data_IF_554988501861
#
_entry.id   IF_554988501861
#
_cell.length_a   1.000
_cell.length_b   1.000
_cell.length_c   1.000
_cell.angle_alpha   90.00
_cell.angle_beta   90.00
_cell.angle_gamma   90.00
#
_symmetry.space_group_name_H-M   'P 1'
#
loop_
_entity.id
_entity.type
_entity.pdbx_description
1 polymer ?
#
# COMPACT_ATOMS: atom_id res chain seq x y z
N UNK A 1 -2.96 24.50 10.49
CA UNK A 1 -1.34 23.67 10.89
C UNK A 1 -0.92 23.71 9.51
N UNK A 2 0.18 23.91 9.39
CA UNK A 2 1.05 24.27 7.92
C UNK A 2 1.88 23.10 8.17
N UNK A 3 1.54 21.69 7.37
CA UNK A 3 2.57 21.33 7.58
C UNK A 3 4.08 21.46 6.83
N UNK A 4 5.49 21.10 7.49
CA UNK A 4 6.65 21.33 6.58
C UNK A 4 6.73 20.64 5.22
N UNK A 5 7.21 21.62 4.35
CA UNK A 5 7.68 21.13 3.03
C UNK A 5 9.01 21.27 3.24
N UNK A 6 10.09 20.37 3.76
CA UNK A 6 11.42 20.07 3.34
C UNK A 6 11.95 20.67 2.31
N UNK A 7 13.18 21.33 1.69
CA UNK A 7 13.78 21.52 0.76
C UNK A 7 14.24 20.20 0.39
N UNK A 8 13.76 20.18 -0.86
CA UNK A 8 14.26 18.36 -1.83
C UNK A 8 15.68 18.11 -1.90
N UNK A 9 16.30 16.69 -1.63
CA UNK A 9 18.14 16.17 -1.52
C UNK A 9 18.59 16.85 -2.78
N UNK A 10 19.22 17.97 -3.51
CA UNK A 10 19.91 18.35 -4.56
C UNK A 10 19.93 17.00 -5.31
N UNK A 11 20.57 15.89 -4.56
CA UNK A 11 21.20 14.59 -5.32
C UNK A 11 19.84 14.40 -6.67
N UNK A 12 18.47 14.82 -5.93
CA UNK A 12 17.31 14.05 -7.44
C UNK A 12 17.77 15.56 -8.37
N UNK A 13 18.53 16.36 -8.15
CA UNK A 13 18.33 17.58 -9.10
C UNK A 13 19.34 16.84 -10.72
N UNK A 14 20.07 15.79 -10.55
CA UNK A 14 21.34 15.51 -11.10
C UNK A 14 20.56 14.55 -12.42
N UNK A 15 20.21 15.11 -13.81
CA UNK A 15 19.78 13.96 -14.61
C UNK A 15 20.51 12.67 -14.95
N UNK A 16 19.78 11.45 -14.77
CA UNK A 16 20.23 10.42 -14.81
C UNK A 16 19.42 9.95 -16.43
N UNK A 17 20.26 9.15 -16.64
CA UNK A 17 19.38 7.84 -17.50
C UNK A 17 18.22 7.27 -17.51
N UNK A 18 17.27 8.05 -17.42
CA UNK A 18 15.89 6.97 -17.16
C UNK A 18 15.54 5.30 -17.51
N UNK A 19 14.41 4.78 -16.74
CA UNK A 19 14.35 3.55 -16.83
C UNK A 19 13.48 2.87 -18.58
N UNK A 20 14.42 3.16 -19.37
CA UNK A 20 14.21 3.20 -20.57
C UNK A 20 13.18 1.71 -20.77
N UNK A 21 12.34 1.55 -22.11
CA UNK A 21 11.36 0.17 -22.49
C UNK A 21 12.15 -0.84 -22.30
N UNK A 22 13.42 -1.07 -22.90
CA UNK A 22 13.91 -2.45 -22.65
C UNK A 22 14.14 -2.56 -21.21
N UNK A 23 14.58 -2.07 -20.20
CA UNK A 23 14.74 -2.35 -18.67
C UNK A 23 13.58 -2.50 -18.50
N UNK A 24 12.63 -2.08 -18.85
CA UNK A 24 11.23 -2.27 -17.95
C UNK A 24 10.91 -3.39 -18.20
N UNK A 25 10.95 -3.80 -19.66
CA UNK A 25 10.58 -4.95 -20.19
C UNK A 25 11.37 -6.59 -19.45
N UNK A 26 12.38 -5.91 -19.56
CA UNK A 26 13.67 -7.01 -18.66
C UNK A 26 13.04 -7.13 -17.36
N UNK A 27 13.18 -6.04 -16.52
CA UNK A 27 12.41 -6.13 -15.13
C UNK A 27 10.90 -6.78 -14.98
N UNK A 28 10.07 -6.78 -15.89
CA UNK A 28 8.98 -7.36 -15.99
C UNK A 28 8.89 -8.99 -16.14
N UNK A 29 10.02 -8.90 -17.28
CA UNK A 29 10.25 -10.50 -17.57
C UNK A 29 10.57 -11.38 -16.53
N UNK A 30 11.29 -10.39 -15.49
CA UNK A 30 12.07 -11.12 -14.29
C UNK A 30 11.10 -11.92 -13.27
N UNK A 31 10.06 -10.79 -13.14
CA UNK A 31 9.48 -10.89 -12.14
C UNK A 31 7.80 -11.53 -12.64
N UNK A 32 7.65 -11.64 -13.64
CA UNK A 32 6.94 -13.04 -14.27
C UNK A 32 7.40 -14.05 -13.97
N UNK A 33 8.65 -14.53 -14.35
CA UNK A 33 9.63 -15.51 -13.85
C UNK A 33 9.22 -16.04 -12.77
N UNK A 34 8.73 -15.61 -11.88
CA UNK A 34 8.98 -15.52 -10.05
C UNK A 34 7.86 -15.85 -9.64
N UNK A 35 6.28 -15.01 -10.27
CA UNK A 35 5.57 -15.41 -10.21
C UNK A 35 5.40 -16.70 -11.10
N UNK A 36 5.47 -16.84 -11.72
CA UNK A 36 5.68 -18.49 -12.60
C UNK A 36 5.99 -19.47 -11.40
N UNK A 37 7.17 -19.37 -11.13
CA UNK A 37 7.91 -20.26 -10.31
C UNK A 37 6.50 -20.77 -9.02
N UNK A 38 6.36 -19.45 -8.52
CA UNK A 38 4.97 -19.82 -7.22
C UNK A 38 4.01 -20.20 -7.66
N UNK A 39 3.23 -19.49 -8.93
CA UNK A 39 1.95 -20.56 -9.11
C UNK A 39 1.54 -21.38 -9.25
N UNK A 40 2.49 -22.75 -8.99
CA UNK A 40 1.93 -24.28 -8.43
C UNK A 40 1.50 -24.44 -7.35
N UNK A 41 2.34 -23.30 -6.43
CA UNK A 41 2.12 -24.10 -4.74
C UNK A 41 1.07 -22.89 -4.28
N UNK A 42 0.60 -22.06 -4.94
CA UNK A 42 -0.51 -21.01 -4.63
C UNK A 42 -1.48 -20.65 -5.47
N UNK A 43 -1.68 -22.29 -6.52
CA UNK A 43 -2.72 -22.46 -6.88
C UNK A 43 -4.36 -22.35 -5.70
N UNK A 44 -4.33 -22.93 -4.65
CA UNK A 44 -5.82 -22.94 -4.20
C UNK A 44 -5.37 -22.22 -2.58
N UNK A 45 -4.51 -21.99 -2.41
CA UNK A 45 -4.12 -21.46 -1.36
C UNK A 45 -3.14 -20.12 -1.51
N UNK A 46 -2.91 -19.11 -0.59
CA UNK A 46 -1.53 -18.31 -0.81
C UNK A 46 -0.40 -18.42 0.22
N UNK A 47 0.34 -17.76 -0.62
CA UNK A 47 2.08 -17.04 0.28
C UNK A 47 1.12 -16.51 1.31
N UNK A 48 1.93 -16.86 2.63
CA UNK A 48 1.88 -16.26 3.51
C UNK A 48 2.19 -14.84 3.34
N UNK A 49 2.02 -13.83 5.09
CA UNK A 49 2.47 -12.32 4.44
C UNK A 49 4.14 -12.35 4.14
N UNK A 50 4.45 -12.94 4.86
CA UNK A 50 6.45 -12.63 4.64
C UNK A 50 6.73 -14.14 4.12
N UNK A 51 7.72 -14.21 4.00
CA UNK A 51 8.77 -15.63 3.91
C UNK A 51 9.18 -15.95 5.10
N UNK A 52 9.77 -17.34 5.25
CA UNK A 52 10.02 -17.66 5.96
C UNK A 52 11.97 -18.62 5.54
N UNK A 53 12.87 -17.72 6.34
CA UNK A 53 14.07 -18.19 5.05
C UNK A 53 14.41 -18.14 3.47
N UNK A 54 13.68 -17.36 3.14
CA UNK A 54 13.64 -16.54 1.89
C UNK A 54 12.43 -17.46 1.31
N UNK A 55 11.76 -18.33 2.01
CA UNK A 55 10.31 -19.54 1.29
C UNK A 55 9.04 -18.82 1.80
N UNK A 56 8.38 -18.40 0.62
CA UNK A 56 6.73 -18.16 1.87
C UNK A 56 5.74 -19.72 1.76
N UNK A 57 5.35 -19.95 2.99
CA UNK A 57 4.80 -20.75 3.22
C UNK A 57 3.43 -20.58 2.63
N UNK A 58 2.62 -21.78 2.35
CA UNK A 58 1.71 -21.66 2.08
C UNK A 58 0.44 -21.71 3.17
N UNK A 59 -0.44 -20.68 3.08
CA UNK A 59 -1.78 -20.38 3.90
C UNK A 59 -2.95 -20.55 3.31
N UNK A 60 -3.81 -20.94 3.74
CA UNK A 60 -5.32 -21.18 3.15
C UNK A 60 -5.87 -20.22 3.51
N UNK A 61 -6.14 -19.52 5.08
CA UNK A 61 -7.18 -18.29 5.74
C UNK A 61 -6.77 -18.09 6.85
N UNK A 62 -6.13 -16.89 6.79
CA UNK A 62 -5.46 -15.88 7.85
C UNK A 62 -4.70 -14.73 7.64
N UNK A 63 -4.55 -13.50 6.80
CA UNK A 63 -3.99 -12.41 7.22
C UNK A 63 -4.19 -11.31 6.62
N UNK A 64 -4.28 -9.90 6.35
CA UNK A 64 -4.59 -8.74 5.79
C UNK A 64 -4.08 -8.74 4.14
N UNK A 65 -3.34 -10.17 3.74
CA UNK A 65 -2.48 -9.96 2.43
C UNK A 65 -2.43 -10.45 1.39
N UNK A 66 -3.68 -11.72 1.60
CA UNK A 66 -3.90 -12.62 0.48
C UNK A 66 -4.41 -11.97 -0.92
N UNK A 67 -4.63 -10.98 -0.88
CA UNK A 67 -5.17 -9.44 -2.00
C UNK A 67 -4.23 -9.08 -2.27
N UNK A 68 -2.95 -9.43 -2.70
CA UNK A 68 -1.38 -8.81 -3.06
C UNK A 68 -1.03 -9.92 -4.00
N UNK A 69 -1.19 -11.05 -3.24
CA UNK A 69 -1.13 -12.32 -3.82
C UNK A 69 -1.41 -12.17 -5.63
N UNK A 70 -3.40 -11.74 -5.37
CA UNK A 70 -4.21 -11.89 -6.08
C UNK A 70 -3.82 -10.81 -7.33
N UNK A 71 -3.98 -9.59 -6.34
CA UNK A 71 -3.32 -8.54 -7.29
C UNK A 71 -2.12 -9.08 -8.43
N UNK A 72 -1.14 -9.31 -7.94
CA UNK A 72 0.07 -9.51 -8.95
C UNK A 72 -0.42 -10.70 -9.59
N UNK A 73 -1.27 -11.55 -9.49
CA UNK A 73 -1.83 -12.32 -10.81
C UNK A 73 -2.63 -11.76 -12.02
N UNK A 74 -3.78 -10.50 -11.57
CA UNK A 74 -4.28 -9.81 -12.22
C UNK A 74 -2.96 -8.86 -12.96
N UNK A 75 -2.57 -7.87 -12.39
CA UNK A 75 -1.09 -7.98 -13.06
C UNK A 75 -0.80 -8.44 -13.94
N UNK A 76 -0.08 -9.19 -13.48
CA UNK A 76 0.18 -10.33 -14.44
C UNK A 76 -0.36 -11.00 -16.01
N UNK A 77 -1.94 -11.09 -15.77
CA UNK A 77 -2.81 -11.38 -16.75
C UNK A 77 -3.09 -10.04 -17.39
N UNK A 78 -3.03 -8.62 -17.30
CA UNK A 78 -3.04 -7.62 -18.05
C UNK A 78 -1.44 -7.17 -18.74
N UNK A 79 -0.51 -7.72 -18.04
CA UNK A 79 1.13 -7.48 -18.64
C UNK A 79 0.98 -8.85 -20.26
N UNK A 80 0.77 -9.78 -19.35
CA UNK A 80 0.83 -11.09 -20.83
C UNK A 80 -0.38 -11.33 -21.67
N UNK A 81 -1.82 -11.26 -20.98
CA UNK A 81 -2.99 -11.74 -21.87
C UNK A 81 -3.04 -13.37 -21.63
N UNK A 82 -2.15 -14.21 -20.71
CA UNK A 82 -2.09 -15.35 -20.21
C UNK A 82 -2.92 -15.88 -19.22
N UNK A 83 -3.96 -16.57 -19.75
CA UNK A 83 -5.57 -16.54 -18.98
C UNK A 83 -4.92 -17.46 -17.82
N UNK A 84 -3.88 -18.53 -17.59
CA UNK A 84 -3.66 -19.05 -16.74
C UNK A 84 -3.44 -18.35 -15.17
N UNK A 85 -2.94 -17.14 -15.38
CA UNK A 85 -3.32 -15.90 -14.09
C UNK A 85 -4.47 -16.04 -13.98
N UNK A 86 -5.24 -15.40 -14.99
CA UNK A 86 -7.06 -15.21 -14.66
C UNK A 86 -7.28 -16.20 -13.69
N UNK A 87 -6.79 -17.62 -14.49
CA UNK A 87 -7.69 -18.49 -14.05
C UNK A 87 -7.39 -19.07 -12.13
N UNK A 88 -6.58 -18.71 -11.94
CA UNK A 88 -6.02 -18.72 -10.49
C UNK A 88 -6.59 -18.09 -9.67
N UNK A 89 -6.61 -16.44 -10.01
CA UNK A 89 -6.79 -15.47 -9.57
C UNK A 89 -8.42 -15.67 -9.44
N UNK A 90 -9.26 -15.79 -10.11
CA UNK A 90 -10.45 -16.61 -10.60
C UNK A 90 -10.98 -17.57 -9.55
N UNK A 91 -9.96 -18.48 -8.95
CA UNK A 91 -10.38 -19.69 -7.82
C UNK A 91 -10.22 -19.35 -6.92
N UNK A 92 -9.06 -18.12 -6.67
CA UNK A 92 -9.33 -17.57 -4.73
C UNK A 92 -10.59 -16.90 -4.64
N UNK A 93 -11.68 -16.52 -5.43
CA UNK A 93 -12.84 -15.55 -5.18
C UNK A 93 -13.27 -16.87 -4.34
N UNK A 94 -13.48 -18.40 -3.98
CA UNK A 94 -13.91 -19.54 -3.22
C UNK A 94 -13.00 -18.83 -1.65
N UNK A 95 -12.11 -18.38 -1.97
CA UNK A 95 -11.30 -18.32 -0.54
C UNK A 95 -12.06 -17.08 0.13
N UNK A 96 -12.55 -16.44 -0.71
CA UNK A 96 -12.64 -14.65 -0.82
C UNK A 96 -14.31 -14.84 -0.01
N UNK A 97 -14.94 -15.51 -0.91
CA UNK A 97 -16.37 -15.81 -0.13
C UNK A 97 -16.49 -16.88 0.81
N UNK A 98 -15.88 -17.60 0.92
CA UNK A 98 -15.31 -18.43 2.74
C UNK A 98 -15.29 -17.47 3.80
N UNK A 99 -14.65 -16.53 3.27
CA UNK A 99 -14.39 -15.73 4.33
C UNK A 99 -15.02 -14.72 4.81
N UNK A 100 -15.93 -14.28 3.63
CA UNK A 100 -17.15 -13.81 4.45
C UNK A 100 -18.20 -14.20 4.73
N UNK A 101 -17.88 -15.54 4.22
CA UNK A 101 -19.41 -16.74 4.50
C UNK A 101 -19.41 -16.58 6.29
N UNK A 102 -18.47 -17.20 6.93
CA UNK A 102 -17.85 -17.05 7.82
C UNK A 102 -17.38 -16.94 8.70
N UNK A 103 -16.88 -15.51 8.60
CA UNK A 103 -16.41 -14.11 9.27
C UNK A 103 -15.30 -14.47 9.69
N UNK A 104 -14.15 -15.01 8.39
CA UNK A 104 -12.95 -15.31 8.84
C UNK A 104 -11.81 -14.07 8.95
N UNK A 105 -11.73 -13.05 9.94
CA UNK A 105 -10.89 -12.52 10.35
C UNK A 105 -10.86 -11.25 9.36
N UNK A 106 -12.82 -11.25 9.19
CA UNK A 106 -13.03 -9.56 9.06
C UNK A 106 -13.16 -8.38 9.93
N UNK A 107 -13.08 -8.56 11.06
CA UNK A 107 -12.35 -7.32 11.81
C UNK A 107 -11.63 -6.74 11.61
N UNK A 108 -11.06 -6.29 10.79
CA UNK A 108 -10.47 -5.30 10.40
C UNK A 108 -10.73 -4.66 9.64
N UNK A 109 -9.98 -3.22 8.95
CA UNK A 109 -10.22 -2.13 8.12
C UNK A 109 -9.46 -2.94 6.68
N UNK A 110 -8.73 -3.84 6.93
CA UNK A 110 -7.59 -4.64 5.96
C UNK A 110 -8.26 -4.66 4.43
N UNK A 111 -9.57 -5.24 4.52
CA UNK A 111 -11.06 -5.51 3.18
C UNK A 111 -10.72 -4.59 2.58
N UNK A 112 -10.26 -3.51 2.20
CA UNK A 112 -10.03 -2.86 0.87
C UNK A 112 -8.82 -3.21 0.72
N UNK A 113 -7.20 -3.84 0.90
CA UNK A 113 -6.56 -4.63 0.56
C UNK A 113 -7.03 -6.09 0.00
N UNK A 114 -7.37 -6.49 0.52
CA UNK A 114 -7.86 -7.78 0.22
C UNK A 114 -9.07 -7.96 -0.46
N UNK A 115 -9.91 -7.02 -1.20
CA UNK A 115 -11.00 -7.06 -2.03
C UNK A 115 -10.75 -6.31 -2.78
N UNK A 116 -10.63 -5.03 -2.90
CA UNK A 116 -9.82 -4.19 -4.17
C UNK A 116 -8.81 -5.44 -4.98
N UNK A 117 -7.50 -5.45 -4.63
CA UNK A 117 -6.72 -6.33 -5.31
C UNK A 117 -7.53 -7.44 -5.89
N UNK A 118 -8.84 -8.05 -5.17
CA UNK A 118 -8.85 -9.80 -5.86
C UNK A 118 -10.26 -9.32 -6.77
N UNK A 119 -11.43 -8.90 -5.79
CA UNK A 119 -13.40 -9.59 -5.99
C UNK A 119 -12.84 -8.26 -6.89
N UNK A 120 -12.68 -6.67 -6.82
CA UNK A 120 -13.20 -5.94 -7.31
C UNK A 120 -12.76 -5.66 -8.73
N UNK A 121 -10.90 -6.05 -9.21
CA UNK A 121 -10.62 -6.49 -10.25
C UNK A 121 -10.73 -7.34 -10.47
N UNK A 122 -11.47 -8.23 -10.52
CA UNK A 122 -12.31 -9.94 -10.79
C UNK A 122 -13.07 -9.27 -11.51
N UNK A 123 -14.27 -8.04 -10.95
CA UNK A 123 -15.12 -7.45 -11.77
C UNK A 123 -14.84 -6.39 -12.38
N UNK A 124 -13.93 -5.68 -12.49
CA UNK A 124 -13.46 -4.41 -13.39
C UNK A 124 -12.98 -4.73 -14.58
N UNK A 125 -11.98 -6.16 -14.74
CA UNK A 125 -11.59 -6.36 -15.87
C UNK A 125 -12.26 -8.06 -16.53
N UNK A 126 -13.31 -8.93 -15.88
CA UNK A 126 -13.87 -9.33 -16.48
C UNK A 126 -15.50 -9.42 -15.95
N UNK A 127 -16.13 -8.94 -15.83
CA UNK A 127 -17.29 -8.37 -15.25
C UNK A 127 -17.96 -9.40 -14.67
N UNK A 128 -17.10 -10.36 -14.02
CA UNK A 128 -17.77 -11.34 -12.65
C UNK A 128 -18.61 -10.83 -11.99
N UNK A 129 -19.92 -10.84 -11.76
CA UNK A 129 -20.82 -10.63 -11.35
C UNK A 129 -20.71 -11.38 -9.65
N UNK A 130 -20.22 -12.15 -9.44
CA UNK A 130 -19.89 -12.81 -8.10
C UNK A 130 -18.97 -11.88 -7.23
N UNK A 131 -17.96 -11.74 -8.53
CA UNK A 131 -16.69 -11.13 -7.68
C UNK A 131 -17.69 -9.49 -6.90
N UNK A 132 -18.20 -8.94 -7.79
CA UNK A 132 -18.63 -7.51 -7.72
C UNK A 132 -19.99 -7.49 -6.40
N UNK A 133 -20.51 -8.92 -6.41
CA UNK A 133 -21.40 -8.97 -5.02
C UNK A 133 -20.22 -8.99 -3.77
N UNK A 134 -19.06 -10.45 -3.88
CA UNK A 134 -18.51 -10.43 -2.73
C UNK A 134 -17.93 -9.20 -2.33
N UNK A 135 -16.57 -8.19 -4.04
CA UNK A 135 -16.60 -6.91 -3.52
C UNK A 135 -17.78 -5.67 -2.27
N UNK A 136 -18.64 -5.53 -2.70
CA UNK A 136 -19.65 -5.16 -1.60
C UNK A 136 -19.97 -5.59 -0.49
N UNK A 137 -20.15 -6.93 -0.51
CA UNK A 137 -20.23 -7.12 1.01
C UNK A 137 -18.99 -6.93 1.77
N UNK A 138 -17.76 -6.72 1.36
CA UNK A 138 -16.91 -6.45 1.96
C UNK A 138 -16.52 -4.93 2.23
N UNK A 139 -16.98 -4.07 1.53
CA UNK A 139 -17.60 -2.93 1.77
C UNK A 139 -18.35 -2.35 2.45
N UNK A 140 -19.49 -3.19 2.52
CA UNK A 140 -20.19 -2.84 3.68
C UNK A 140 -19.69 -3.12 5.11
N UNK A 141 -18.70 -4.45 5.43
CA UNK A 141 -18.36 -4.40 6.74
C UNK A 141 -17.06 -3.74 6.87
N UNK A 142 -16.82 -3.06 5.67
CA UNK A 142 -15.49 -1.91 5.94
C UNK A 142 -16.23 -0.29 6.93
N UNK A 143 -17.42 -0.26 6.25
CA UNK A 143 -17.66 0.98 6.30
C UNK A 143 -18.82 0.50 7.77
N UNK A 144 -19.29 -0.63 8.31
CA UNK A 144 -19.46 -1.10 9.67
C UNK A 144 -18.56 -0.21 10.65
N UNK A 145 -17.49 -0.60 10.55
CA UNK A 145 -16.26 -0.12 11.34
C UNK A 145 -16.01 1.69 11.61
N UNK A 146 -16.74 2.35 10.49
CA UNK A 146 -16.81 3.85 10.24
C UNK A 146 -17.92 4.63 11.46
N UNK A 147 -17.53 5.14 12.68
CA UNK A 147 -17.56 5.71 13.83
C UNK A 147 -17.91 7.23 13.31
N UNK A 148 -19.48 7.91 12.68
CA UNK A 148 -19.35 8.75 12.59
C UNK A 148 -19.13 9.88 13.88
N UNK A 149 -18.90 10.01 14.82
CA UNK A 149 -18.59 10.92 15.79
C UNK A 149 -16.94 11.22 15.36
N UNK A 150 -16.45 10.35 16.07
CA UNK A 150 -14.99 10.11 15.43
C UNK A 150 -14.50 10.75 14.21
N UNK A 151 -15.71 10.30 13.30
CA UNK A 151 -14.79 10.07 11.46
C UNK A 151 -13.57 9.69 11.38
N UNK A 152 -13.65 8.38 11.71
CA UNK A 152 -12.55 7.33 11.69
C UNK A 152 -13.21 5.73 11.44
N UNK A 153 -12.60 5.31 10.34
CA UNK A 153 -12.84 3.92 9.91
C UNK A 153 -11.52 3.24 11.45
N UNK A 154 -12.51 2.31 12.37
CA UNK A 154 -11.60 1.65 13.11
C UNK A 154 -10.75 0.97 12.59
N UNK A 155 -9.60 0.89 13.16
CA UNK A 155 -8.49 0.18 12.17
C UNK A 155 -8.67 -1.81 12.64
N UNK A 156 -8.25 -2.07 13.83
CA UNK A 156 -8.97 -3.48 14.49
C UNK A 156 -9.23 -4.12 15.35
N UNK A 157 -9.68 -5.37 15.60
CA UNK A 157 -10.29 -5.91 16.47
C UNK A 157 -12.00 -5.40 17.09
N UNK A 158 -12.48 -5.70 17.87
CA UNK A 158 -13.88 -5.35 18.50
C UNK A 158 -14.18 -3.61 18.33
N UNK A 159 -15.21 -3.88 17.71
CA UNK A 159 -15.83 -2.35 17.86
C UNK A 159 -16.41 -1.99 19.42
N UNK A 160 -16.33 -2.92 20.37
CA UNK A 160 -16.53 -3.02 21.79
C UNK A 160 -15.35 -2.46 23.01
N UNK A 161 -14.49 -3.16 22.22
CA UNK A 161 -13.49 -3.09 23.09
C UNK A 161 -13.13 -1.53 23.11
N UNK A 162 -13.31 -1.11 24.58
CA UNK A 162 -12.69 0.58 24.69
C UNK A 162 -11.11 0.60 24.69
N UNK A 163 -10.34 -0.01 24.85
CA UNK A 163 -8.84 0.27 23.96
C UNK A 163 -8.67 0.22 23.26
N UNK A 164 -9.49 -0.15 22.02
CA UNK A 164 -9.23 0.18 20.59
C UNK A 164 -9.95 0.88 19.95
N UNK A 165 -11.43 1.43 20.21
CA UNK A 165 -12.10 2.43 20.24
C UNK A 165 -11.53 3.79 19.38
N UNK A 166 -11.81 3.97 18.06
CA UNK A 166 -11.28 5.16 17.63
C UNK A 166 -9.75 5.32 16.96
N UNK A 167 -9.19 4.06 16.92
CA UNK A 167 -8.14 3.83 16.73
C UNK A 167 -7.98 4.08 15.06
N UNK A 168 -6.95 4.91 14.61
CA UNK A 168 -7.12 4.80 13.02
C UNK A 168 -5.39 4.49 13.06
N UNK A 169 -5.25 3.96 11.51
CA UNK A 169 -3.75 3.80 11.24
C UNK A 169 -3.85 3.92 9.61
N UNK A 170 -2.64 4.80 9.35
CA UNK A 170 -2.10 5.24 8.00
C UNK A 170 -2.47 4.53 6.89
N UNK A 171 -2.51 3.52 7.07
CA UNK A 171 -2.97 2.36 6.23
C UNK A 171 -4.36 2.19 5.10
N UNK A 172 -5.27 2.59 6.26
CA UNK A 172 -6.86 2.71 6.21
C UNK A 172 -6.65 3.14 4.51
N UNK A 173 -5.93 4.44 4.92
CA UNK A 173 -5.31 5.57 3.34
C UNK A 173 -5.86 4.93 1.98
N UNK A 174 -5.26 3.29 2.22
CA UNK A 174 -4.96 2.35 1.11
C UNK A 174 -6.48 1.55 1.27
N UNK A 175 -7.35 1.64 1.97
CA UNK A 175 -8.45 0.61 2.16
C UNK A 175 -9.43 1.15 1.69
N UNK A 176 -9.84 2.58 2.36
CA UNK A 176 -10.86 3.57 2.00
C UNK A 176 -11.53 3.71 0.35
N UNK A 177 -10.38 3.70 -0.55
CA UNK A 177 -11.03 3.38 -1.97
C UNK A 177 -12.03 2.01 -2.11
N UNK A 178 -12.22 1.15 -1.20
CA UNK A 178 -13.15 0.30 -1.35
C UNK A 178 -14.56 0.57 -1.06
N UNK A 179 -14.53 1.41 0.11
CA UNK A 179 -15.97 2.32 -0.17
C UNK A 179 -16.35 3.75 -0.63
N UNK A 180 -15.40 4.16 -1.82
CA UNK A 180 -15.33 5.12 -2.82
C UNK A 180 -15.73 4.28 -4.43
N UNK A 181 -14.78 3.09 -4.00
CA UNK A 181 -15.50 2.19 -5.56
C UNK A 181 -16.87 1.63 -5.14
N UNK A 182 -17.51 1.18 -3.88
CA UNK A 182 -18.85 0.80 -3.43
C UNK A 182 -19.20 2.00 -3.72
N UNK A 183 -19.05 3.33 -3.10
CA UNK A 183 -20.05 4.43 -3.41
C UNK A 183 -20.44 4.91 -4.93
N UNK A 184 -19.75 4.64 -5.98
CA UNK A 184 -19.70 4.74 -7.25
C UNK A 184 -20.65 2.98 -7.91
N UNK A 185 -20.13 2.39 -7.45
CA UNK A 185 -20.93 1.00 -8.12
C UNK A 185 -22.24 1.01 -7.56
N UNK A 186 -22.81 1.56 -6.45
CA UNK A 186 -24.26 1.86 -6.03
C UNK A 186 -24.96 3.14 -5.59
N UNK A 187 -24.27 4.32 -6.00
CA UNK A 187 -24.84 5.34 -5.73
C UNK A 187 -25.06 5.32 -4.29
N UNK A 188 -24.39 4.67 -3.14
CA UNK A 188 -25.30 5.63 -2.29
C UNK A 188 -23.77 6.28 -1.04
N UNK A 189 -24.27 7.18 -0.88
CA UNK A 189 -23.31 8.60 -1.07
C UNK A 189 -23.00 8.17 0.69
N UNK A 190 -23.35 7.28 1.85
CA UNK A 190 -22.69 6.81 3.01
C UNK A 190 -21.20 6.21 2.94
N UNK A 191 -20.72 5.95 1.91
CA UNK A 191 -19.64 5.13 1.62
C UNK A 191 -18.40 6.10 1.70
N UNK A 192 -19.03 6.82 0.59
CA UNK A 192 -18.10 8.23 0.21
C UNK A 192 -17.77 9.10 1.19
N UNK A 193 -18.77 9.25 2.28
CA UNK A 193 -18.85 10.18 3.43
C UNK A 193 -18.12 9.96 4.53
N UNK A 194 -17.80 8.84 4.52
CA UNK A 194 -17.12 7.84 5.89
C UNK A 194 -15.65 7.96 5.05
N UNK A 195 -15.47 7.44 3.68
CA UNK A 195 -14.49 7.58 3.12
C UNK A 195 -13.67 9.11 3.37
N UNK A 196 -14.21 9.55 3.00
CA UNK A 196 -14.02 11.30 2.63
C UNK A 196 -13.60 11.61 4.25
N UNK A 197 -14.61 11.57 5.22
CA UNK A 197 -14.28 11.77 6.71
C UNK A 197 -12.82 10.93 7.39
N UNK A 198 -12.70 10.15 6.88
CA UNK A 198 -11.63 9.34 7.46
C UNK A 198 -10.47 9.87 6.91
N UNK A 199 -10.10 10.13 5.35
CA UNK A 199 -9.11 10.80 5.50
C UNK A 199 -8.81 12.24 5.59
N UNK A 200 -9.59 13.16 5.70
CA UNK A 200 -9.26 14.35 6.71
C UNK A 200 -8.83 13.95 8.21
N UNK A 201 -9.50 13.37 8.88
CA UNK A 201 -8.74 12.68 10.27
C UNK A 201 -7.47 12.40 10.22
N UNK A 202 -6.75 11.32 9.03
CA UNK A 202 -5.51 11.14 8.84
C UNK A 202 -4.41 12.19 8.69
N UNK A 203 -5.07 13.00 7.88
CA UNK A 203 -4.54 14.42 7.59
C UNK A 203 -4.29 15.10 8.38
N UNK A 204 -5.55 15.41 9.26
CA UNK A 204 -4.78 16.16 10.42
C UNK A 204 -3.98 15.78 11.69
N UNK A 205 -4.28 14.53 11.80
CA UNK A 205 -3.91 13.76 13.33
C UNK A 205 -3.20 12.42 12.58
N UNK A 206 -2.98 12.53 11.70
CA UNK A 206 -1.55 10.68 11.69
C UNK A 206 -0.21 11.83 11.31
N UNK A 207 -0.69 12.85 10.63
CA UNK A 207 1.29 14.27 10.04
C UNK A 207 1.21 14.66 10.94
N UNK A 208 2.26 14.43 11.52
CA UNK A 208 3.17 15.46 11.92
C UNK A 208 3.59 17.16 11.84
N UNK A 209 4.21 17.89 12.30
CA UNK A 209 3.90 19.02 11.44
C UNK A 209 5.39 19.43 10.33
N UNK A 210 6.25 18.16 11.77
CA UNK A 210 7.59 18.26 10.12
C UNK A 210 7.60 17.13 9.23
N UNK A 211 6.19 17.08 8.91
CA UNK A 211 5.89 15.54 7.48
C UNK A 211 6.04 14.85 7.94
N UNK A 212 6.52 13.92 9.05
CA UNK A 212 6.40 12.65 9.45
C UNK A 212 5.08 12.17 9.92
N UNK A 213 4.84 10.87 10.10
CA UNK A 213 3.78 9.83 10.39
C UNK A 213 3.69 9.40 11.32
N UNK A 214 2.54 9.71 12.74
CA UNK A 214 2.47 8.41 13.30
C UNK A 214 1.82 7.15 12.87
N UNK A 215 2.49 6.21 13.11
CA UNK A 215 1.84 4.54 12.69
C UNK A 215 0.09 4.47 13.28
N UNK A 216 -0.04 5.45 14.00
CA UNK A 216 -1.66 4.78 14.62
C UNK A 216 -1.85 6.25 15.08
N UNK A 217 -3.42 6.75 15.39
CA UNK A 217 -3.76 7.89 16.73
C UNK A 217 -5.05 7.66 17.04
N UNK A 218 -5.64 7.90 18.23
CA UNK A 218 -6.57 7.77 18.90
C UNK A 218 -7.75 8.53 19.07
N UNK A 219 -8.56 8.65 18.54
CA UNK A 219 -9.98 9.99 19.09
C UNK A 219 -10.78 9.28 19.57
N UNK A 220 -11.44 9.85 20.22
CA UNK A 220 -12.46 9.80 21.61
C UNK A 220 -13.80 9.34 20.75
N UNK A 221 -14.74 8.52 20.67
CA UNK A 221 -15.85 8.05 19.85
C UNK A 221 -17.25 8.75 20.31
N UNK A 222 -17.06 8.99 21.41
CA UNK A 222 -18.00 9.86 21.88
C UNK A 222 -18.29 11.92 22.07
N UNK A 223 -16.49 12.10 22.21
CA UNK A 223 -16.83 13.79 22.02
C UNK A 223 -15.78 13.77 20.42
N UNK A 224 -15.44 13.72 19.67
CA UNK A 224 -14.74 13.05 18.62
C UNK A 224 -13.57 13.81 18.63
N UNK A 225 -12.95 13.66 19.89
CA UNK A 225 -11.73 14.76 20.63
C UNK A 225 -10.37 13.91 19.73
N UNK A 226 -9.50 14.28 19.83
CA UNK A 226 -8.46 13.28 19.84
C UNK A 226 -7.74 13.54 21.32
N UNK A 227 -6.93 11.63 20.83
CA UNK A 227 -6.47 11.50 22.40
C UNK A 227 -5.09 11.60 22.52
N UNK A 228 -4.49 10.83 21.13
CA UNK A 228 -3.15 10.67 21.43
C UNK A 228 -2.73 9.80 20.02
N UNK A 229 -1.11 10.47 19.78
CA UNK A 229 -0.63 9.29 18.83
C UNK A 229 0.22 8.18 18.90
N UNK A 230 0.51 7.42 18.39
CA UNK A 230 1.46 6.13 19.05
C UNK A 230 2.05 5.43 17.60
N UNK A 231 2.69 4.06 18.33
CA UNK A 231 2.94 3.10 17.69
C UNK A 231 3.28 1.83 17.99
N UNK A 232 2.52 0.55 16.51
CA UNK A 232 2.64 -0.73 17.21
C UNK A 232 3.99 -1.33 16.60
N UNK A 233 4.85 -0.30 15.66
CA UNK A 233 5.78 -1.00 14.15
C UNK A 233 6.75 -0.25 14.49
N UNK A 234 6.85 0.79 14.63
CA UNK A 234 7.98 1.50 14.14
C UNK A 234 8.74 1.24 15.67
N UNK A 235 10.07 2.26 15.93
CA UNK A 235 10.90 1.77 16.47
C UNK A 235 10.67 2.49 17.83
N UNK A 236 10.02 3.46 17.92
CA UNK A 236 8.97 4.53 19.30
C UNK A 236 8.29 5.75 18.42
N UNK A 237 7.35 5.90 19.37
CA UNK A 237 6.42 7.22 19.11
C UNK A 237 6.66 8.33 18.50
N UNK A 238 8.20 8.79 18.44
CA UNK A 238 8.31 9.93 17.94
C UNK A 238 9.18 9.45 16.70
N UNK A 239 9.53 8.26 16.35
CA UNK A 239 9.80 7.92 15.09
C UNK A 239 9.33 7.81 14.08
N UNK A 240 9.44 7.57 12.92
CA UNK A 240 8.61 7.33 11.25
C UNK A 240 8.86 5.93 10.44
N UNK A 241 8.38 5.34 10.91
CA UNK A 241 7.71 4.01 10.18
C UNK A 241 8.18 4.33 8.74
N UNK A 242 9.25 3.59 8.07
CA UNK A 242 9.33 3.58 6.73
C UNK A 242 7.81 3.53 5.98
N UNK A 243 7.16 2.34 5.98
CA UNK A 243 5.99 1.57 5.23
C UNK A 243 4.88 2.83 5.90
N UNK A 244 4.40 3.02 6.87
CA UNK A 244 3.89 4.58 7.70
C UNK A 244 3.65 5.52 6.64
N UNK A 245 4.72 6.14 6.67
CA UNK A 245 5.09 7.11 5.87
C UNK A 245 4.86 7.21 4.17
N UNK A 246 5.29 6.23 3.76
CA UNK A 246 5.00 5.23 1.98
C UNK A 246 3.63 4.97 1.77
N UNK A 247 2.81 4.38 3.10
CA UNK A 247 1.17 4.44 2.70
C UNK A 247 0.52 6.21 2.82
N UNK A 248 1.08 6.83 3.65
CA UNK A 248 0.88 8.34 3.62
C UNK A 248 1.26 9.12 2.09
N UNK A 249 1.99 8.91 1.39
CA UNK A 249 2.62 9.05 0.02
C UNK A 249 1.53 8.97 -0.71
N UNK A 250 1.04 7.38 -0.48
CA UNK A 250 0.37 6.87 -2.09
C UNK A 250 -1.25 7.03 -1.47
N UNK A 251 -1.60 6.82 -0.55
CA UNK A 251 -2.92 7.17 0.34
C UNK A 251 -3.70 8.80 0.05
N UNK A 252 -2.78 9.75 0.17
CA UNK A 252 -3.20 10.90 -0.06
C UNK A 252 -3.02 11.26 -1.48
N UNK A 253 -2.40 10.78 -2.30
CA UNK A 253 -2.31 10.89 -3.92
C UNK A 253 -3.75 10.24 -4.27
N UNK A 254 -4.25 9.17 -3.48
CA UNK A 254 -4.98 8.68 -4.10
C UNK A 254 -6.57 8.88 -3.99
N UNK A 255 -6.62 9.67 -2.41
CA UNK A 255 -7.63 10.21 -1.97
C UNK A 255 -7.90 12.04 -2.45
N UNK A 256 -6.79 11.92 -3.70
CA UNK A 256 -7.44 13.44 -4.19
C UNK A 256 -8.39 12.92 -5.07
N UNK A 257 -7.92 11.97 -5.89
CA UNK A 257 -8.78 11.36 -7.62
C UNK A 257 -10.18 11.06 -6.39
N UNK A 258 -10.54 10.59 -5.65
CA UNK A 258 -12.09 10.45 -5.39
C UNK A 258 -12.53 11.53 -4.66
N UNK A 259 -11.99 12.58 -3.88
CA UNK A 259 -12.73 13.75 -3.16
C UNK A 259 -12.25 14.95 -4.09
N UNK A 260 -11.48 15.28 -4.70
CA UNK A 260 -10.42 16.50 -5.39
C UNK A 260 -10.53 17.93 -4.38
N UNK A 261 -10.32 17.17 -3.32
CA UNK A 261 -9.72 17.78 -1.85
C UNK A 261 -7.89 18.01 -2.66
N UNK A 262 -7.64 19.42 -3.12
CA UNK A 262 -6.04 19.67 -3.43
C UNK A 262 -5.68 20.08 -2.48
N UNK A 263 -6.01 19.91 -0.74
CA UNK A 263 -4.78 19.70 0.01
C UNK A 263 -4.25 18.14 0.39
N UNK A 264 -4.83 17.30 -0.75
CA UNK A 264 -4.02 15.96 -0.31
C UNK A 264 -2.75 15.56 -1.27
N UNK A 265 -2.62 16.12 -2.50
CA UNK A 265 -1.38 16.20 -3.00
C UNK A 265 -0.62 17.19 -2.42
N UNK A 266 -0.60 18.32 -1.79
CA UNK A 266 0.37 19.17 -1.34
C UNK A 266 0.83 18.53 -0.23
N UNK A 267 -0.57 17.64 0.69
CA UNK A 267 0.54 16.73 1.45
C UNK A 267 1.22 15.63 1.63
N UNK A 268 0.81 14.86 0.25
CA UNK A 268 1.45 13.81 -0.11
C UNK A 268 3.36 14.18 -0.68
N UNK A 269 3.03 15.66 -1.28
CA UNK A 269 4.55 15.84 -1.53
C UNK A 269 5.36 16.00 -0.21
N UNK A 270 4.72 16.73 0.61
CA UNK A 270 5.62 17.17 2.13
C UNK A 270 5.75 15.62 2.69
N UNK A 271 4.71 14.80 2.55
CA UNK A 271 5.56 13.32 2.97
C UNK A 271 6.85 12.30 2.14
N UNK A 272 6.83 12.93 0.33
CA UNK A 272 7.92 12.47 0.25
C UNK A 272 8.73 13.25 0.73
N UNK A 273 8.77 14.52 0.55
CA UNK A 273 10.01 15.54 0.48
C UNK A 273 10.84 14.53 1.88
N UNK A 274 9.75 14.57 2.91
CA UNK A 274 10.38 13.90 4.21
C UNK A 274 11.17 12.97 3.94
N UNK A 275 10.70 11.79 3.18
CA UNK A 275 11.16 10.31 2.86
C UNK A 275 12.38 10.17 2.10
N UNK A 276 12.13 11.12 1.03
CA UNK A 276 13.47 10.97 -0.01
C UNK A 276 14.44 11.70 0.54
N UNK A 277 14.52 12.59 1.49
CA UNK A 277 15.89 13.16 2.33
C UNK A 277 15.95 12.80 3.34
N UNK A 278 15.75 11.43 3.82
CA UNK A 278 16.16 10.22 4.62
C UNK A 278 16.46 9.03 4.02
N UNK A 279 15.97 8.86 2.65
CA UNK A 279 16.78 7.41 1.94
C UNK A 279 18.28 7.76 1.76
N UNK A 280 18.86 6.80 2.44
CA UNK A 280 20.50 6.11 2.46
C UNK A 280 20.54 6.51 0.85
N UNK A 281 22.10 6.16 0.21
CA UNK A 281 22.60 5.95 -1.11
C UNK A 281 22.29 5.73 -1.82
N UNK A 282 22.16 4.26 -1.74
CA UNK A 282 21.16 3.20 -2.44
C UNK A 282 19.69 3.65 -2.87
N UNK A 283 19.28 4.78 -1.76
CA UNK A 283 18.03 4.88 -2.19
C UNK A 283 17.01 3.93 -1.85
N UNK A 284 17.44 2.86 -1.03
CA UNK A 284 16.19 1.84 -0.19
C UNK A 284 16.40 2.72 1.37
N UNK A 285 15.38 2.93 1.80
CA UNK A 285 14.77 3.30 3.16
C UNK A 285 14.98 2.00 4.59
N UNK A 286 15.82 2.37 5.24
CA UNK A 286 15.64 1.57 6.42
C UNK A 286 14.19 1.40 7.31
N UNK A 287 14.13 0.07 7.75
CA UNK A 287 12.75 -0.03 8.06
C UNK A 287 11.74 1.02 9.16
N UNK A 288 13.12 1.89 9.57
CA UNK A 288 12.76 3.02 10.41
C UNK A 288 13.46 4.19 9.69
N UNK A 289 12.67 5.54 9.46
CA UNK A 289 13.36 6.14 8.96
C UNK A 289 14.37 7.69 9.68
N UNK A 290 14.19 7.04 11.02
CA UNK A 290 14.98 7.85 11.78
C UNK A 290 16.54 7.19 11.67
N UNK A 291 16.45 5.68 10.68
CA UNK A 291 18.17 5.01 10.94
C UNK A 291 18.91 5.74 9.55
N UNK A 292 20.27 5.59 9.77
CA UNK A 292 21.34 5.86 8.98
C UNK A 292 22.08 4.61 8.33
N UNK A 293 22.73 5.17 7.91
CA UNK A 293 23.98 4.11 7.62
C UNK A 293 24.82 3.85 8.96
N UNK A 294 25.24 4.62 9.67
CA UNK A 294 26.06 4.45 11.10
C UNK A 294 24.87 2.97 12.14
N UNK A 295 23.59 3.22 11.98
CA UNK A 295 23.09 2.60 12.64
C UNK A 295 23.13 0.76 12.59
N UNK A 296 23.91 0.82 11.15
CA UNK A 296 23.66 -1.04 10.94
C UNK A 296 21.91 -1.25 10.51
N UNK A 297 20.83 -0.54 10.59
CA UNK A 297 19.42 -1.22 10.92
C UNK A 297 19.43 -1.92 9.54
N UNK A 298 18.21 -2.23 9.33
CA UNK A 298 17.56 -3.67 8.75
C UNK A 298 16.70 -2.75 7.22
N UNK A 299 16.93 -2.94 5.84
CA UNK A 299 16.45 -2.15 4.83
C UNK A 299 14.87 -2.81 5.03
N UNK A 300 13.72 -1.87 4.76
CA UNK A 300 12.15 -2.23 3.77
C UNK A 300 12.17 -1.84 2.77
N UNK A 301 12.63 -2.87 1.95
CA UNK A 301 12.39 -2.68 -0.09
C UNK A 301 10.95 -2.66 -0.07
N UNK A 302 9.88 -3.19 0.78
CA UNK A 302 8.53 -2.57 0.81
C UNK A 302 8.05 -0.95 0.64
N UNK A 303 8.44 -0.64 1.79
CA UNK A 303 8.25 0.68 1.97
C UNK A 303 8.61 1.64 0.75
N UNK A 304 10.19 1.31 0.01
CA UNK A 304 10.93 1.85 -1.08
C UNK A 304 9.62 1.71 -2.21
N UNK A 305 9.46 0.69 -2.47
CA UNK A 305 8.19 0.43 -3.54
C UNK A 305 7.03 0.68 -3.62
N UNK A 306 6.22 1.28 -2.54
CA UNK A 306 5.07 1.67 -1.89
C UNK A 306 5.24 2.97 -2.37
N UNK A 307 6.00 3.93 -1.94
CA UNK A 307 7.10 5.43 -1.83
C UNK A 307 7.26 5.67 -3.51
N UNK A 308 7.90 4.87 -4.03
CA UNK A 308 7.67 4.64 -5.69
C UNK A 308 6.25 4.66 -6.54
N UNK A 309 5.03 3.95 -6.15
CA UNK A 309 3.77 3.87 -6.67
C UNK A 309 3.15 5.11 -6.16
N UNK A 310 3.13 5.85 -5.03
CA UNK A 310 2.48 6.64 -4.61
C UNK A 310 3.13 8.54 -5.16
N UNK A 311 4.57 8.35 -5.55
CA UNK A 311 5.38 9.18 -6.17
C UNK A 311 4.74 9.47 -7.49
N UNK A 312 4.51 7.93 -8.39
CA UNK A 312 4.04 8.24 -9.86
C UNK A 312 2.81 8.37 -9.53
N UNK A 313 1.69 8.04 -9.06
CA UNK A 313 0.42 8.78 -8.53
C UNK A 313 0.54 10.37 -8.45
N UNK A 314 1.10 10.70 -7.55
CA UNK A 314 1.44 12.53 -7.56
C UNK A 314 1.78 12.96 -8.49
N UNK A 315 2.68 12.25 -9.40
CA UNK A 315 3.09 12.73 -11.15
C UNK A 315 2.02 12.75 -11.78
N UNK A 316 1.36 12.39 -11.67
CA UNK A 316 -0.27 12.29 -12.19
C UNK A 316 -0.94 13.93 -12.37
N UNK A 317 -1.16 14.00 -11.06
CA UNK A 317 -1.94 14.91 -10.13
C UNK A 317 -0.95 16.38 -10.31
N UNK A 318 0.10 16.29 -10.37
CA UNK A 318 0.69 17.59 -10.13
C UNK A 318 1.10 18.45 -11.78
N UNK A 319 1.11 19.90 -11.70
CA UNK A 319 1.12 20.22 -13.02
C UNK A 319 1.85 20.12 -13.80
N UNK A 320 1.94 20.14 -14.77
CA UNK A 320 3.03 19.87 -16.07
C UNK A 320 4.17 20.66 -15.68
N UNK A 321 3.97 21.45 -15.63
CA UNK A 321 4.94 23.35 -15.25
C UNK A 321 5.75 23.09 -13.80
N UNK A 322 5.51 22.02 -13.14
CA UNK A 322 5.97 21.64 -11.75
C UNK A 322 7.19 21.28 -11.63
N UNK A 323 8.33 22.22 -11.25
CA UNK A 323 9.97 22.42 -11.55
C UNK A 323 10.40 20.78 -10.74
N UNK A 324 9.87 20.71 -9.97
CA UNK A 324 10.39 19.32 -9.16
C UNK A 324 10.17 18.01 -9.90
N UNK A 325 9.15 18.27 -10.95
CA UNK A 325 9.04 16.57 -11.75
C UNK A 325 10.00 15.87 -12.39
N UNK A 326 11.38 16.43 -13.06
CA UNK A 326 12.49 15.98 -13.38
C UNK A 326 12.83 15.39 -12.13
N UNK A 327 12.88 15.86 -10.74
CA UNK A 327 13.74 15.29 -9.46
C UNK A 327 12.79 14.27 -9.04
N UNK A 328 11.73 13.80 -9.29
CA UNK A 328 10.63 13.12 -8.50
C UNK A 328 11.14 11.77 -9.53
N UNK A 329 11.01 11.81 -10.70
CA UNK A 329 11.02 11.10 -12.09
C UNK A 329 12.46 10.21 -11.64
N UNK A 330 13.61 11.45 -11.14
CA UNK A 330 14.62 10.53 -10.92
C UNK A 330 14.93 9.97 -9.41
N UNK A 331 14.26 9.99 -8.79
CA UNK A 331 13.66 9.47 -7.47
C UNK A 331 13.16 8.26 -7.59
N UNK A 332 12.27 8.33 -8.57
CA UNK A 332 11.23 6.72 -9.03
C UNK A 332 12.49 6.05 -9.58
N UNK A 333 13.27 6.49 -10.79
CA UNK A 333 13.74 5.87 -11.18
C UNK A 333 15.45 5.20 -10.55
N UNK A 334 15.72 5.65 -9.42
CA UNK A 334 16.36 5.56 -8.68
C UNK A 334 16.02 4.40 -7.50
N UNK A 335 15.02 4.58 -7.27
CA UNK A 335 14.27 3.36 -6.27
C UNK A 335 14.16 1.97 -6.32
N UNK A 336 13.78 2.18 -8.07
CA UNK A 336 13.19 1.28 -8.71
C UNK A 336 14.50 0.34 -9.43
N UNK A 337 15.10 1.31 -9.83
CA UNK A 337 16.63 0.80 -10.89
C UNK A 337 17.46 -0.17 -9.12
N UNK A 338 17.22 0.66 -7.89
CA UNK A 338 18.25 -0.32 -6.78
C UNK A 338 17.40 -1.60 -6.71
N UNK A 339 15.98 -1.23 -6.56
CA UNK A 339 15.40 -2.39 -5.62
C UNK A 339 15.65 -3.67 -6.69
N UNK A 340 15.48 -3.69 -8.25
CA UNK A 340 15.72 -4.66 -9.32
C UNK A 340 17.48 -4.58 -9.23
N UNK A 341 18.46 -4.09 -9.31
CA UNK A 341 19.39 -4.32 -9.34
C UNK A 341 20.18 -5.39 -8.03
N UNK A 342 19.57 -4.75 -7.01
CA UNK A 342 20.46 -4.88 -5.25
C UNK A 342 19.33 -5.90 -4.61
N UNK A 343 18.39 -5.60 -4.83
CA UNK A 343 17.29 -6.03 -4.32
C UNK A 343 16.14 -7.67 -4.72
N UNK A 344 16.38 -8.03 -5.87
CA UNK A 344 15.65 -8.66 -6.66
C UNK A 344 16.09 -9.90 -5.97
N UNK A 345 14.80 -10.70 -5.44
CA UNK A 345 15.03 -12.74 -5.38
C UNK A 345 14.98 -12.74 -5.69
N UNK A 346 16.40 -13.41 -6.40
CA UNK A 346 16.55 -14.31 -7.54
C UNK A 346 16.58 -15.91 -7.00
N UNK A 347 16.85 -16.01 -5.50
CA UNK A 347 17.25 -17.54 -4.59
C UNK A 347 16.22 -17.52 -3.76
N UNK A 348 15.36 -16.55 -3.44
CA UNK A 348 14.11 -16.82 -2.84
C UNK A 348 12.70 -16.79 -3.52
N UNK A 349 11.96 -17.28 -2.64
CA UNK A 349 9.86 -16.90 -3.09
C UNK A 349 10.44 -15.27 -3.37
N UNK A 350 9.11 -14.99 -3.88
CA UNK A 350 9.09 -13.68 -4.32
C UNK A 350 9.58 -13.06 -4.99
N UNK A 351 9.53 -11.12 -5.04
CA UNK A 351 10.11 -10.85 -6.43
C UNK A 351 11.10 -9.82 -5.44
N UNK A 352 11.34 -8.87 -4.43
CA UNK A 352 11.80 -8.05 -3.34
C UNK A 352 12.28 -9.08 -2.19
N UNK A 353 13.73 -9.37 -1.99
CA UNK A 353 14.43 -9.52 -0.24
C UNK A 353 14.47 -8.43 0.45
N UNK A 354 14.88 -8.34 2.00
CA UNK A 354 14.92 -7.43 3.10
C UNK A 354 13.61 -6.49 3.24
N UNK A 355 12.56 -6.90 3.02
CA UNK A 355 11.64 -6.30 3.46
C UNK A 355 11.77 -6.32 4.91
N UNK A 356 10.89 -5.50 5.73
CA UNK A 356 10.64 -5.51 7.77
C UNK A 356 8.80 -5.62 7.62
N UNK A 357 8.45 -6.50 8.34
CA UNK A 357 7.07 -6.83 8.68
C UNK A 357 7.08 -6.33 10.09
N UNK A 358 7.38 -6.76 10.94
CA UNK A 358 7.14 -6.18 12.27
C UNK A 358 8.24 -6.39 12.92
N UNK A 359 9.31 -5.51 13.07
CA UNK A 359 10.23 -5.28 13.84
C UNK A 359 10.35 -6.47 15.68
N UNK A 360 9.45 -4.77 16.21
CA UNK A 360 9.08 -5.14 17.57
C UNK A 360 8.51 -6.69 18.00
N UNK A 361 8.11 -7.26 16.86
CA UNK A 361 7.64 -8.76 17.21
C UNK A 361 8.12 -9.74 16.23
N UNK A 362 9.50 -9.79 16.25
CA UNK A 362 10.24 -10.21 15.35
C UNK A 362 9.62 -11.25 14.53
N UNK A 363 8.81 -10.57 13.39
CA UNK A 363 8.18 -11.05 12.82
C UNK A 363 8.59 -11.00 11.25
N UNK A 364 9.03 -11.79 10.31
CA UNK A 364 9.51 -11.17 8.86
C UNK A 364 10.48 -10.24 8.87
N UNK A 365 11.23 -10.48 9.49
CA UNK A 365 12.46 -9.55 9.42
C UNK A 365 13.70 -9.76 7.86
N UNK A 366 13.78 -9.07 7.33
CA UNK A 366 14.64 -9.14 6.35
C UNK A 366 14.60 -10.00 5.44
N UNK A 367 12.74 -10.46 5.25
CA UNK A 367 12.02 -11.51 4.17
C UNK A 367 11.76 -10.56 3.43
N UNK A 368 11.45 -11.46 2.29
CA UNK A 368 10.51 -11.48 1.22
C UNK A 368 8.96 -11.16 1.65
N UNK A 369 8.55 -9.78 0.94
CA UNK A 369 7.18 -10.24 1.72
C UNK A 369 5.65 -8.95 0.51
N UNK A 370 4.68 -10.16 1.12
CA UNK A 370 3.44 -9.52 -0.05
C UNK A 370 3.10 -8.26 -0.77
N UNK A 371 3.27 -7.25 0.15
CA UNK A 371 3.09 -6.07 -0.51
C UNK A 371 4.02 -5.53 -1.48
N UNK A 372 5.50 -5.82 -0.79
CA UNK A 372 6.48 -5.45 -1.67
C UNK A 372 6.60 -5.57 -2.65
N UNK A 373 6.11 -6.91 -2.95
CA UNK A 373 6.24 -7.72 -4.20
C UNK A 373 4.83 -6.94 -4.94
N UNK A 374 4.04 -6.68 -4.65
CA UNK A 374 3.07 -6.35 -5.43
C UNK A 374 3.54 -4.95 -5.52
N UNK A 375 4.03 -4.12 -4.95
CA UNK A 375 3.83 -2.65 -5.46
C UNK A 375 5.19 -2.39 -6.00
N UNK A 376 6.25 -3.48 -5.93
CA UNK A 376 6.93 -3.44 -6.58
C UNK A 376 6.49 -3.86 -8.45
N UNK A 377 5.91 -5.04 -8.48
CA UNK A 377 4.75 -5.30 -9.99
C UNK A 377 4.18 -3.97 -10.59
N UNK A 378 3.62 -3.28 -9.69
CA UNK A 378 2.90 -2.47 -9.60
C UNK A 378 3.52 -0.95 -10.69
N UNK A 379 5.02 -0.49 -9.60
CA UNK A 379 5.79 0.48 -10.02
C UNK A 379 6.23 0.09 -11.42
N UNK A 380 6.63 -0.89 -11.68
CA UNK A 380 7.29 -1.41 -13.35
C UNK A 380 6.14 -1.65 -13.98
N UNK A 381 4.89 -1.77 -13.90
CA UNK A 381 3.59 -1.78 -14.75
C UNK A 381 3.06 -0.20 -14.80
N UNK A 382 2.69 0.97 -14.25
CA UNK A 382 2.77 2.27 -14.11
C UNK A 382 4.21 2.77 -15.28
N UNK A 383 5.17 2.49 -14.73
CA UNK A 383 6.37 2.90 -15.66
C UNK A 383 6.33 2.90 -16.94
N UNK A 384 5.93 1.32 -17.04
CA UNK A 384 6.18 0.21 -18.61
C UNK A 384 4.83 1.32 -19.57
N UNK A 385 3.62 1.39 -18.64
CA UNK A 385 2.64 1.62 -19.82
C UNK A 385 1.53 2.66 -19.06
N UNK A 386 0.46 3.34 -19.65
CA UNK A 386 -0.73 4.26 -19.61
C UNK A 386 -1.49 3.19 -18.62
N UNK A 387 -1.62 3.01 -17.08
CA UNK A 387 -2.57 2.36 -16.29
C UNK A 387 -3.31 2.76 -15.39
N UNK A 388 -4.48 2.40 -14.96
CA UNK A 388 -5.23 2.84 -13.73
C UNK A 388 -4.84 1.78 -12.60
N UNK A 389 -4.75 2.25 -11.89
CA UNK A 389 -4.26 1.74 -10.22
C UNK A 389 -5.91 0.61 -9.84
N UNK A 390 -5.42 -0.30 -8.97
CA UNK A 390 -6.45 -1.16 -8.49
C UNK A 390 -7.06 -0.52 -7.50
N UNK A 391 -6.53 0.72 -6.77
CA UNK A 391 -6.66 1.11 -5.41
C UNK A 391 -7.47 2.73 -6.45
N UNK A 392 -7.81 2.72 -7.50
CA UNK A 392 -8.71 3.91 -8.12
C UNK A 392 -9.89 3.38 -8.41
#
# INVERSE_FOLDING_TARGET
>A
MRIALETLDSRYKRSQSGLNKTWLNEAISEALTKIDAMLPRFSSTFPAASGTDGLYPAVEKVDWTEGFWTGMLWLAWEITGDDKYRQIAERHLDSFEERLDKHIKVDTHDLGFLYLLSCVNAWKLTGNRRARELALRAAELLYQRFNPTAGVIQAWGDLQDPARQGRMIIDCNLNVPLLFWAADETGNTHYREAATRHLAQAARYLVRNDASTFHTFYIDILTGQPLRGDTHQGFSDDSCWARGQAWGIYGFALGFQHTGDVSQPELSRCLTHYFLNRLPDDYICYWDLIFTDQDKALKDTSAAAIAACGLTELLKILPLTDPLRPAYYNAIDQIVRNLRTHYFAHQQDGLLREGVYNFGRNTGINEPNLWGDYFYLEALVRLSRIWTPYFF
#
